data_IF_578360931188
#
_entry.id   IF_578360931188
#
_cell.length_a   1.000
_cell.length_b   1.000
_cell.length_c   1.000
_cell.angle_alpha   90.00
_cell.angle_beta   90.00
_cell.angle_gamma   90.00
#
_symmetry.space_group_name_H-M   'P 1'
#
loop_
_entity.id
_entity.type
_entity.pdbx_description
1 polymer ?
#
# COMPACT_ATOMS: atom_id res chain seq x y z
N UNK A 1 1.75 -7.47 -17.22
CA UNK A 1 1.91 -7.82 -16.04
C UNK A 1 1.91 -6.19 -15.47
N UNK A 2 1.13 -5.72 -14.80
CA UNK A 2 0.80 -4.07 -14.09
C UNK A 2 1.60 -3.65 -12.71
N UNK A 3 2.79 -2.93 -12.82
CA UNK A 3 3.59 -2.51 -11.84
C UNK A 3 3.31 -0.86 -12.03
N UNK A 4 2.43 -0.39 -12.30
CA UNK A 4 1.97 0.97 -12.71
C UNK A 4 0.46 1.30 -12.74
N UNK A 5 0.13 2.35 -11.46
CA UNK A 5 -1.07 2.54 -11.78
C UNK A 5 -1.73 4.03 -11.45
N UNK A 6 -2.30 5.20 -11.96
CA UNK A 6 -2.73 6.21 -11.39
C UNK A 6 -3.53 6.17 -10.59
N UNK A 7 -3.68 7.57 -9.96
CA UNK A 7 -4.54 7.45 -8.58
C UNK A 7 -5.19 9.13 -8.93
N UNK A 8 -6.09 9.31 -9.60
CA UNK A 8 -6.51 10.58 -9.91
C UNK A 8 -7.85 11.20 -8.49
N UNK A 9 -8.02 10.77 -7.67
CA UNK A 9 -9.15 10.70 -7.17
C UNK A 9 -8.69 11.33 -5.84
N UNK A 10 -9.22 12.41 -5.46
CA UNK A 10 -9.37 13.21 -4.22
C UNK A 10 -9.34 12.56 -2.97
N UNK A 11 -8.23 13.33 -2.23
CA UNK A 11 -8.43 12.52 -1.31
C UNK A 11 -9.90 12.41 0.25
N UNK A 12 -10.44 13.81 0.10
CA UNK A 12 -11.99 13.70 0.36
C UNK A 12 -13.11 12.47 -0.32
N UNK A 13 -12.90 12.75 -1.30
CA UNK A 13 -13.66 11.40 -2.18
C UNK A 13 -13.03 9.74 -1.49
N UNK A 14 -11.53 10.02 -1.27
CA UNK A 14 -11.09 8.28 -0.89
C UNK A 14 -12.17 8.49 0.63
N UNK A 15 -11.66 9.31 1.91
CA UNK A 15 -12.25 9.24 2.54
C UNK A 15 -13.89 8.79 2.90
N UNK A 16 -14.53 9.53 2.10
CA UNK A 16 -15.94 9.76 2.07
C UNK A 16 -16.91 7.87 1.58
N UNK A 17 -16.02 7.75 0.30
CA UNK A 17 -15.91 6.26 0.23
C UNK A 17 -15.30 5.21 1.33
N UNK A 18 -14.10 5.09 1.66
CA UNK A 18 -14.19 4.57 2.50
C UNK A 18 -14.71 4.57 3.86
N UNK A 19 -14.85 5.53 4.20
CA UNK A 19 -15.54 6.48 5.53
C UNK A 19 -14.37 6.20 6.29
N UNK A 20 -12.87 6.58 6.07
CA UNK A 20 -12.49 6.70 7.29
C UNK A 20 -12.40 8.19 7.79
N UNK A 21 -12.34 7.81 8.94
CA UNK A 21 -12.61 8.78 10.40
C UNK A 21 -11.34 9.63 10.43
N UNK A 22 -10.27 8.91 10.39
CA UNK A 22 -8.51 9.75 10.26
C UNK A 22 -8.29 10.08 8.92
N UNK A 23 -6.85 10.77 9.04
CA UNK A 23 -6.18 10.87 7.66
C UNK A 23 -4.88 11.48 8.12
N UNK A 24 -4.22 10.90 7.53
CA UNK A 24 -2.79 11.28 7.68
C UNK A 24 -1.80 11.93 5.91
N UNK A 25 -2.54 11.52 5.30
CA UNK A 25 -2.01 11.93 4.28
C UNK A 25 -1.85 13.01 3.74
N UNK A 26 -2.46 13.98 4.75
CA UNK A 26 -2.07 15.52 4.14
C UNK A 26 -2.73 16.53 3.23
N UNK A 27 -1.61 17.26 2.69
CA UNK A 27 -2.71 17.72 1.68
C UNK A 27 -1.82 16.96 0.17
N UNK A 28 -2.64 15.74 -0.48
CA UNK A 28 -2.12 14.79 -1.03
C UNK A 28 -2.52 15.22 -2.87
N UNK A 29 -1.30 15.71 -2.87
CA UNK A 29 -0.84 15.68 -4.36
C UNK A 29 -1.59 14.89 -5.32
N UNK A 30 -2.50 15.27 -6.78
CA UNK A 30 -2.56 13.91 -7.96
C UNK A 30 -1.51 13.45 -8.02
N UNK A 31 -1.68 11.72 -8.50
CA UNK A 31 -0.82 10.59 -8.38
C UNK A 31 -1.07 10.30 -9.94
N UNK A 32 -0.97 11.10 -11.04
CA UNK A 32 -0.64 10.14 -12.56
C UNK A 32 -0.15 8.94 -12.80
N UNK A 33 0.91 8.63 -11.29
CA UNK A 33 1.83 7.37 -11.65
C UNK A 33 2.45 7.18 -10.39
N UNK A 34 1.58 5.93 -10.15
CA UNK A 34 1.98 5.31 -8.77
C UNK A 34 3.03 3.83 -9.02
N UNK A 35 4.32 4.21 -8.59
CA UNK A 35 5.38 2.79 -9.21
C UNK A 35 5.90 2.03 -7.77
N UNK A 36 6.38 1.17 -7.90
CA UNK A 36 6.84 0.10 -6.82
C UNK A 36 7.37 0.89 -5.95
N UNK A 37 7.43 1.12 -5.10
CA UNK A 37 8.64 1.12 -3.81
C UNK A 37 8.27 2.53 -3.18
N UNK A 38 7.46 3.21 -4.42
CA UNK A 38 6.51 4.42 -3.78
C UNK A 38 5.64 4.84 -2.32
N UNK A 39 5.53 5.64 -2.16
CA UNK A 39 4.27 6.16 -1.25
C UNK A 39 3.04 5.87 -1.71
N UNK A 40 1.89 5.00 -1.24
CA UNK A 40 0.27 5.84 -2.07
C UNK A 40 -0.52 5.71 -1.07
N UNK A 41 -1.37 6.38 -0.90
CA UNK A 41 -2.89 6.34 -0.04
C UNK A 41 -3.01 5.30 -0.08
N UNK A 42 -3.35 4.27 1.31
CA UNK A 42 -3.97 3.06 1.82
C UNK A 42 -4.84 3.49 3.07
N UNK A 43 -6.49 3.22 2.82
CA UNK A 43 -7.10 2.71 3.63
C UNK A 43 -6.75 1.91 4.57
N UNK A 44 -6.28 2.01 5.66
CA UNK A 44 -5.79 0.26 6.50
C UNK A 44 -6.70 0.36 7.66
N UNK A 45 -7.39 -0.21 8.37
CA UNK A 45 -7.69 -0.58 9.70
C UNK A 45 -6.41 -0.76 11.01
N UNK A 46 -7.36 0.30 11.98
CA UNK A 46 -6.34 0.32 13.31
C UNK A 46 -7.56 -0.41 14.36
N UNK A 47 -7.11 -0.20 15.25
CA UNK A 47 -7.92 -0.20 16.84
C UNK A 47 -9.32 0.36 17.25
N UNK A 48 -8.73 1.83 16.26
CA UNK A 48 -9.62 3.21 16.56
C UNK A 48 -10.33 3.03 15.33
N UNK A 49 -10.47 2.60 14.05
CA UNK A 49 -10.87 2.81 13.05
C UNK A 49 -10.20 2.29 11.81
N UNK A 50 -11.34 3.25 10.71
CA UNK A 50 -10.55 2.99 9.33
C UNK A 50 -9.34 4.34 9.24
N UNK A 51 -8.22 4.28 8.75
CA UNK A 51 -7.76 5.24 8.80
C UNK A 51 -6.85 5.73 7.39
N UNK A 52 -6.95 6.71 6.76
CA UNK A 52 -5.81 6.68 5.82
C UNK A 52 -4.58 7.24 5.46
N UNK A 53 -3.43 6.49 5.10
CA UNK A 53 -1.97 7.34 5.58
C UNK A 53 -1.60 7.00 4.16
N UNK A 54 -0.57 7.26 3.93
CA UNK A 54 0.86 7.09 3.04
C UNK A 54 1.18 5.79 3.42
N UNK A 55 1.35 4.70 2.44
CA UNK A 55 2.10 3.46 2.95
C UNK A 55 2.93 3.31 1.25
N UNK A 56 4.17 2.32 1.75
CA UNK A 56 5.15 2.03 0.47
C UNK A 56 4.34 1.13 -0.01
N UNK A 57 4.27 1.26 -1.54
CA UNK A 57 3.65 -0.21 -2.12
C UNK A 57 4.95 -0.80 -2.33
N UNK A 58 5.17 -1.51 -1.70
CA UNK A 58 5.94 -3.21 -1.24
C UNK A 58 6.11 -3.69 0.24
N UNK A 59 5.26 -4.70 0.28
CA UNK A 59 5.03 -5.89 0.99
C UNK A 59 6.05 -5.83 1.63
N UNK A 60 6.80 -6.65 2.65
CA UNK A 60 8.41 -7.70 3.09
C UNK A 60 7.93 -8.57 2.81
N UNK A 61 9.10 -8.91 1.88
CA UNK A 61 9.42 -10.29 1.40
C UNK A 61 9.75 -11.58 2.33
N UNK A 62 8.82 -12.44 1.57
CA UNK A 62 9.42 -13.98 2.40
C UNK A 62 11.00 -14.32 2.89
N UNK A 63 11.22 -14.67 3.98
CA UNK A 63 12.45 -15.18 3.70
C UNK A 63 13.19 -15.65 2.89
N UNK A 64 12.75 -16.73 2.13
CA UNK A 64 13.71 -17.25 1.39
C UNK A 64 13.82 -16.65 -0.48
N UNK A 65 12.65 -15.44 -0.26
CA UNK A 65 12.78 -14.39 -1.44
C UNK A 65 14.56 -13.27 -0.88
N UNK A 66 14.85 -13.27 -0.07
CA UNK A 66 15.70 -12.63 0.51
C UNK A 66 17.04 -13.60 0.96
N UNK A 67 17.22 -14.53 0.59
CA UNK A 67 18.25 -15.50 0.86
C UNK A 67 19.23 -14.95 -0.36
N UNK A 68 20.70 -14.43 0.06
CA UNK A 68 21.39 -13.73 -0.67
C UNK A 68 21.04 -12.33 -1.16
N UNK A 69 20.37 -11.22 -0.43
CA UNK A 69 20.08 -10.24 -0.95
C UNK A 69 20.26 -9.54 0.38
N UNK A 70 20.81 -8.42 0.44
CA UNK A 70 21.42 -7.08 1.38
C UNK A 70 20.31 -6.34 1.39
N UNK A 71 19.72 -6.56 0.14
CA UNK A 71 18.08 -5.08 0.32
C UNK A 71 16.54 -6.24 0.00
N UNK A 72 15.72 -5.50 0.54
CA UNK A 72 14.61 -6.15 0.27
C UNK A 72 13.85 -5.02 -0.38
N UNK A 73 13.47 -5.13 -1.83
CA UNK A 73 12.68 -4.21 -2.47
C UNK A 73 11.41 -4.10 -2.00
N UNK A 74 10.86 -5.23 -1.87
CA UNK A 74 9.61 -5.14 -1.60
C UNK A 74 8.91 -6.51 -2.59
N UNK A 75 7.89 -6.86 -2.55
CA UNK A 75 6.65 -7.57 -3.06
C UNK A 75 5.76 -6.63 -3.31
N UNK A 76 5.18 -6.15 -4.48
CA UNK A 76 3.77 -5.45 -4.80
C UNK A 76 2.27 -6.03 -5.34
N UNK A 77 2.60 -7.47 -5.57
CA UNK A 77 1.59 -8.44 -5.51
C UNK A 77 1.37 -9.68 -4.71
N UNK A 78 0.48 -10.01 -4.63
CA UNK A 78 0.47 -11.50 -4.09
C UNK A 78 -0.44 -12.18 -4.68
N UNK A 79 -0.08 -13.54 -5.19
CA UNK A 79 -0.67 -14.14 -5.96
C UNK A 79 -1.04 -15.60 -5.70
N UNK A 80 -0.25 -15.67 -4.98
CA UNK A 80 -0.38 -17.37 -4.04
C UNK A 80 -0.83 -16.80 -2.57
N UNK A 81 -2.04 -17.00 -2.31
CA UNK A 81 -3.03 -16.35 -1.37
C UNK A 81 -2.97 -17.62 -0.12
N UNK A 82 -2.75 -18.53 -0.34
CA UNK A 82 -2.12 -19.58 0.44
C UNK A 82 -0.93 -20.18 1.11
N UNK A 83 -0.15 -19.16 0.67
CA UNK A 83 1.38 -19.07 1.46
C UNK A 83 1.22 -19.07 2.96
N UNK A 84 1.76 -19.32 3.64
CA UNK A 84 1.97 -18.84 5.00
C UNK A 84 2.21 -17.70 5.21
N UNK A 85 3.20 -17.00 4.12
CA UNK A 85 4.03 -16.01 4.79
C UNK A 85 2.58 -14.86 4.68
N UNK A 86 1.63 -15.26 3.80
CA UNK A 86 0.78 -14.09 3.90
C UNK A 86 -0.69 -13.94 4.33
N UNK A 87 -0.61 -15.24 5.14
CA UNK A 87 -1.46 -15.54 6.59
C UNK A 87 -1.32 -15.07 7.78
N UNK A 88 -0.07 -14.66 8.46
CA UNK A 88 0.45 -14.11 9.04
C UNK A 88 -0.29 -12.67 9.64
#
# INVERSE_FOLDING_TARGET
>A
MRNLYPLSTGQAAIREIARAMEDETGNQPPLPGIFPGQMAPVVRNTNEGRKLSLLRWGMPSPAFALNGRKVDHGFTKVRNTISSHWRR
#
